data_IF_920075385781
#
_entry.id   IF_920075385781
#
_cell.length_a   1.000
_cell.length_b   1.000
_cell.length_c   1.000
_cell.angle_alpha   90.00
_cell.angle_beta   90.00
_cell.angle_gamma   90.00
#
_symmetry.space_group_name_H-M   'P 1'
#
loop_
_entity.id
_entity.type
_entity.pdbx_description
1 polymer ?
#
# COMPACT_ATOMS: atom_id res chain seq x y z
N UNK A 1 77.64 -41.73 15.94
CA UNK A 1 76.83 -42.15 14.89
C UNK A 1 76.75 -40.28 14.35
N UNK A 2 77.66 -40.39 13.25
CA UNK A 2 77.35 -40.22 11.96
C UNK A 2 76.13 -39.83 11.09
N UNK A 3 76.45 -38.42 10.97
CA UNK A 3 76.24 -37.83 9.38
C UNK A 3 74.76 -37.60 8.90
N UNK A 4 74.43 -35.84 8.85
CA UNK A 4 74.28 -35.11 8.00
C UNK A 4 73.04 -35.56 6.73
N UNK A 5 72.65 -35.03 6.60
CA UNK A 5 72.35 -34.31 5.22
C UNK A 5 70.55 -33.64 4.87
N UNK A 6 70.49 -32.64 4.38
CA UNK A 6 69.74 -31.47 3.93
C UNK A 6 69.35 -32.24 2.71
N UNK A 7 67.58 -32.44 2.37
CA UNK A 7 67.23 -32.26 0.86
C UNK A 7 66.28 -31.24 0.97
N UNK A 8 66.07 -30.82 0.51
CA UNK A 8 64.74 -29.96 -0.27
C UNK A 8 65.04 -30.43 -1.46
N UNK A 9 63.39 -30.53 -1.96
CA UNK A 9 62.85 -30.89 -2.85
C UNK A 9 61.67 -30.32 -3.55
N UNK A 10 61.79 -28.93 -4.28
CA UNK A 10 60.84 -28.10 -5.46
C UNK A 10 59.85 -29.34 -5.97
N UNK A 11 58.76 -29.33 -6.01
CA UNK A 11 57.87 -29.84 -7.86
C UNK A 11 57.15 -29.41 -7.69
N UNK A 12 58.05 -27.84 -8.97
CA UNK A 12 56.62 -27.29 -9.45
C UNK A 12 55.92 -27.82 -10.72
N UNK A 13 54.80 -28.16 -10.97
CA UNK A 13 54.12 -28.81 -11.83
C UNK A 13 52.67 -28.24 -12.25
N UNK A 14 53.17 -27.13 -13.07
CA UNK A 14 51.83 -26.48 -13.74
C UNK A 14 51.08 -27.36 -14.45
N UNK A 15 49.75 -27.84 -14.21
CA UNK A 15 48.98 -28.11 -15.26
C UNK A 15 47.70 -27.39 -15.51
N UNK A 16 47.59 -26.55 -16.92
CA UNK A 16 46.79 -25.57 -17.52
C UNK A 16 45.48 -26.30 -17.41
N UNK A 17 44.51 -25.55 -17.55
CA UNK A 17 43.34 -25.74 -18.71
C UNK A 17 42.06 -26.32 -18.28
N UNK A 18 41.01 -26.04 -17.52
CA UNK A 18 39.77 -25.72 -18.19
C UNK A 18 39.12 -24.86 -17.30
N UNK A 19 39.06 -23.79 -18.10
CA UNK A 19 37.72 -22.50 -17.99
C UNK A 19 36.62 -23.10 -18.38
N UNK A 20 36.09 -24.05 -17.97
CA UNK A 20 34.68 -23.94 -18.57
C UNK A 20 33.55 -23.33 -17.87
N UNK A 21 33.22 -22.07 -18.53
CA UNK A 21 32.39 -21.32 -18.05
C UNK A 21 30.70 -21.90 -18.15
N UNK A 22 30.41 -22.48 -16.72
CA UNK A 22 29.17 -22.20 -16.55
C UNK A 22 28.55 -21.39 -15.84
N UNK A 23 28.22 -20.97 -17.04
CA UNK A 23 27.16 -19.59 -17.29
C UNK A 23 26.05 -19.83 -15.84
N UNK A 24 25.89 -18.67 -15.41
CA UNK A 24 24.98 -18.04 -14.74
C UNK A 24 23.94 -18.29 -15.91
N UNK A 25 23.00 -19.61 -15.21
CA UNK A 25 21.55 -19.16 -15.68
C UNK A 25 20.99 -18.53 -14.67
N UNK A 26 20.61 -17.13 -14.73
CA UNK A 26 19.81 -16.38 -14.01
C UNK A 26 18.36 -16.98 -13.78
N UNK A 27 18.13 -16.77 -12.48
CA UNK A 27 16.46 -17.09 -12.05
C UNK A 27 16.22 -15.98 -12.79
N UNK A 28 15.03 -16.48 -14.23
CA UNK A 28 14.63 -15.77 -14.74
C UNK A 28 13.36 -15.28 -13.98
N UNK A 29 13.29 -13.77 -13.96
CA UNK A 29 12.50 -13.26 -13.05
C UNK A 29 11.42 -13.52 -13.13
N UNK A 30 10.94 -14.14 -12.87
CA UNK A 30 8.65 -14.19 -12.93
C UNK A 30 8.46 -13.26 -12.37
N UNK A 31 7.86 -12.52 -13.42
CA UNK A 31 7.01 -11.47 -12.69
C UNK A 31 5.97 -11.77 -12.10
N UNK A 32 6.06 -11.20 -10.65
CA UNK A 32 5.36 -11.09 -9.82
C UNK A 32 4.08 -10.89 -9.98
N UNK A 33 2.82 -11.94 -9.59
CA UNK A 33 1.81 -11.62 -10.37
C UNK A 33 1.20 -10.35 -9.99
N UNK A 34 0.99 -9.63 -10.95
CA UNK A 34 -0.12 -8.20 -10.27
C UNK A 34 -1.21 -7.88 -9.54
N UNK A 35 -0.63 -7.34 -8.59
CA UNK A 35 -1.75 -6.81 -6.92
C UNK A 35 -2.92 -6.62 -8.01
N UNK A 36 -4.16 -7.31 -7.57
CA UNK A 36 -5.42 -6.62 -8.12
C UNK A 36 -5.23 -5.33 -7.18
N UNK A 37 -6.10 -4.50 -8.25
CA UNK A 37 -6.14 -2.64 -7.99
C UNK A 37 -6.84 -2.73 -7.12
N UNK A 38 -6.67 -1.88 -6.43
CA UNK A 38 -7.94 -1.61 -5.01
C UNK A 38 -9.39 -1.23 -6.27
N UNK A 39 -10.58 -2.05 -5.67
CA UNK A 39 -12.06 -1.75 -6.42
C UNK A 39 -11.76 -0.14 -6.33
N UNK A 40 -12.44 0.57 -7.68
CA UNK A 40 -12.82 1.53 -7.67
C UNK A 40 -14.15 2.54 -7.19
N UNK A 41 -14.73 1.26 -6.59
CA UNK A 41 -15.77 2.06 -5.14
C UNK A 41 -15.98 2.42 -4.31
N UNK A 42 -14.40 2.75 -4.52
CA UNK A 42 -14.10 3.27 -2.75
C UNK A 42 -13.66 2.01 -1.54
N UNK A 43 -13.87 2.08 -0.53
CA UNK A 43 -12.91 1.25 0.57
C UNK A 43 -14.35 0.18 0.81
N UNK A 44 -14.28 -0.66 0.97
CA UNK A 44 -15.15 -1.93 1.21
C UNK A 44 -15.93 -1.80 2.64
N UNK A 45 -17.09 -2.16 3.06
CA UNK A 45 -17.54 -2.06 4.21
C UNK A 45 -16.98 -3.32 5.12
N UNK A 46 -17.12 -3.09 6.22
CA UNK A 46 -15.87 -3.41 7.08
C UNK A 46 -16.62 -4.91 7.14
N UNK A 47 -15.91 -6.13 7.24
CA UNK A 47 -16.58 -7.92 7.21
C UNK A 47 -17.09 -7.49 8.98
N UNK A 48 -17.41 -8.72 8.89
CA UNK A 48 -18.31 -9.32 10.37
C UNK A 48 -17.08 -9.53 11.24
N UNK A 49 -16.90 -9.50 12.36
CA UNK A 49 -15.95 -9.41 13.27
C UNK A 49 -15.49 -10.66 13.63
N UNK A 50 -14.52 -11.40 13.67
CA UNK A 50 -14.41 -12.27 13.88
C UNK A 50 -13.60 -12.47 15.11
N UNK A 51 -14.20 -12.98 16.44
CA UNK A 51 -13.81 -13.02 17.59
C UNK A 51 -12.73 -14.47 17.74
N UNK A 52 -11.40 -13.70 18.66
CA UNK A 52 -10.72 -14.74 18.84
C UNK A 52 -9.81 -14.72 20.25
N UNK A 53 -9.26 -15.55 20.87
CA UNK A 53 -8.68 -15.33 22.13
C UNK A 53 -6.96 -14.92 21.73
N UNK A 54 -6.65 -15.04 20.34
CA UNK A 54 -5.58 -14.97 20.16
C UNK A 54 -5.64 -13.59 19.54
N UNK A 55 -4.99 -12.20 19.91
CA UNK A 55 -4.97 -10.85 19.58
C UNK A 55 -3.55 -10.40 18.88
N UNK A 56 -3.27 -10.00 17.92
CA UNK A 56 -2.05 -9.30 17.21
C UNK A 56 -2.34 -8.26 17.38
N UNK A 57 -1.31 -7.45 18.20
CA UNK A 57 -0.93 -6.14 18.75
C UNK A 57 0.02 -5.60 17.39
N UNK A 58 -0.73 -4.53 17.14
CA UNK A 58 0.79 -3.55 15.86
C UNK A 58 0.89 -2.42 16.29
N UNK A 59 2.59 -2.21 16.51
CA UNK A 59 2.82 -1.08 16.69
C UNK A 59 3.32 0.00 15.58
N UNK A 60 2.63 0.86 15.82
CA UNK A 60 2.86 1.81 14.45
C UNK A 60 3.12 3.07 14.95
N UNK A 61 4.29 3.25 14.29
CA UNK A 61 4.79 4.57 14.06
C UNK A 61 4.59 5.40 13.00
N UNK A 62 4.32 6.71 13.19
CA UNK A 62 3.74 8.06 12.26
C UNK A 62 5.09 9.14 12.57
N UNK A 63 5.61 9.16 11.84
CA UNK A 63 6.83 10.41 11.18
C UNK A 63 6.26 10.86 10.16
N UNK A 64 6.59 12.48 10.39
CA UNK A 64 6.36 13.10 9.03
C UNK A 64 4.93 12.90 8.55
N UNK A 65 3.63 12.55 9.00
CA UNK A 65 2.67 12.04 8.58
C UNK A 65 2.62 10.34 7.71
N UNK A 66 3.96 9.78 7.71
CA UNK A 66 3.41 8.60 6.80
C UNK A 66 3.60 7.47 8.13
N UNK A 67 2.85 6.68 8.04
CA UNK A 67 2.92 5.57 9.34
C UNK A 67 3.76 4.65 8.45
N UNK A 68 4.22 3.79 9.24
CA UNK A 68 5.41 2.19 8.91
C UNK A 68 4.70 1.52 10.40
N UNK A 69 4.47 0.43 10.35
CA UNK A 69 4.85 -1.31 10.80
C UNK A 69 5.83 -1.76 11.62
N UNK A 70 6.46 -1.14 12.23
CA UNK A 70 8.10 -1.69 13.02
C UNK A 70 7.45 -3.26 13.21
N UNK A 71 6.97 -3.40 14.24
CA UNK A 71 6.29 -4.37 14.82
C UNK A 71 5.45 -5.42 15.38
N UNK A 72 5.12 -6.26 15.30
CA UNK A 72 4.00 -7.07 15.21
C UNK A 72 4.06 -8.14 16.32
N UNK A 73 3.46 -8.28 17.29
CA UNK A 73 3.44 -8.97 18.51
C UNK A 73 1.87 -9.51 19.03
N UNK A 74 1.99 -11.31 19.62
CA UNK A 74 0.52 -11.81 19.91
C UNK A 74 0.73 -11.69 21.39
N UNK A 75 -0.96 -11.22 21.78
CA UNK A 75 -1.37 -11.50 22.87
C UNK A 75 -2.38 -12.53 23.00
N UNK A 76 -2.50 -13.18 24.45
CA UNK A 76 -3.97 -13.97 24.56
C UNK A 76 -4.75 -13.27 25.38
N UNK A 77 -5.97 -13.44 25.44
CA UNK A 77 -7.00 -12.89 26.08
C UNK A 77 -7.74 -13.83 26.55
N UNK A 78 -8.44 -14.19 27.81
CA UNK A 78 -9.00 -14.77 28.31
C UNK A 78 -10.10 -14.50 27.83
N UNK A 79 -11.21 -14.10 27.21
CA UNK A 79 -12.33 -14.11 26.08
C UNK A 79 -12.52 -13.69 24.92
N UNK A 80 -12.62 -14.53 24.11
CA UNK A 80 -12.85 -14.52 23.00
C UNK A 80 -13.06 -12.52 22.25
N UNK A 81 -12.99 -12.02 21.85
CA UNK A 81 -13.11 -11.04 21.62
C UNK A 81 -12.86 -10.36 20.13
N UNK A 82 -13.58 -9.77 19.48
CA UNK A 82 -13.89 -9.24 18.21
C UNK A 82 -12.89 -7.77 18.20
N UNK A 83 -12.41 -8.14 16.97
CA UNK A 83 -12.00 -6.44 16.53
C UNK A 83 -12.66 -5.18 16.46
N UNK A 84 -12.13 -4.69 17.04
CA UNK A 84 -12.89 -3.37 17.32
C UNK A 84 -13.33 -2.34 16.20
N UNK A 85 -14.29 -2.18 15.79
CA UNK A 85 -14.95 -1.51 14.49
C UNK A 85 -14.89 0.36 15.47
N UNK A 86 -13.78 0.69 14.39
CA UNK A 86 -13.70 2.04 14.73
C UNK A 86 -13.21 3.07 13.42
N UNK A 87 -14.11 4.57 13.19
CA UNK A 87 -14.07 5.32 12.11
C UNK A 87 -12.01 5.70 12.17
N UNK A 88 -11.25 5.90 11.83
CA UNK A 88 -10.43 6.50 10.97
C UNK A 88 -9.36 6.72 9.60
N UNK A 89 -8.36 7.53 9.63
CA UNK A 89 -7.48 7.78 8.30
C UNK A 89 -6.95 6.41 8.34
N UNK A 90 -6.17 5.70 8.70
CA UNK A 90 -5.44 4.85 8.20
C UNK A 90 -6.49 3.38 9.40
N UNK A 91 -5.63 2.36 8.31
CA UNK A 91 -6.11 1.32 8.70
C UNK A 91 -5.08 -0.26 8.76
N UNK A 92 -5.28 -1.05 9.42
CA UNK A 92 -4.55 -2.14 9.34
C UNK A 92 -5.60 -3.53 8.96
N UNK A 93 -4.99 -4.07 7.77
CA UNK A 93 -5.64 -4.97 6.84
C UNK A 93 -5.27 -6.89 7.07
N UNK A 94 -6.36 -7.17 7.37
CA UNK A 94 -5.84 -8.52 6.74
C UNK A 94 -6.45 -9.42 5.82
N UNK A 95 -5.80 -9.86 4.92
CA UNK A 95 -6.25 -10.47 3.67
C UNK A 95 -5.71 -11.74 2.89
N UNK A 96 -6.34 -12.28 2.35
CA UNK A 96 -6.41 -13.49 1.73
C UNK A 96 -6.88 -13.12 0.20
N UNK A 97 -5.66 -13.30 -0.92
CA UNK A 97 -5.90 -12.98 -1.98
C UNK A 97 -6.42 -11.76 -1.98
N UNK A 98 -7.67 -11.76 -2.61
CA UNK A 98 -8.65 -10.25 -2.42
C UNK A 98 -9.39 -10.16 -1.78
N UNK A 99 -9.83 -11.19 -0.73
CA UNK A 99 -10.79 -10.98 0.16
C UNK A 99 -10.29 -10.25 1.51
N UNK A 100 -10.96 -9.31 2.25
CA UNK A 100 -10.62 -8.82 3.17
C UNK A 100 -11.27 -9.30 4.54
N UNK A 101 -10.39 -10.10 5.30
CA UNK A 101 -10.79 -10.33 6.22
C UNK A 101 -10.96 -9.70 7.65
N UNK A 102 -10.46 -9.17 8.21
CA UNK A 102 -10.46 -7.80 8.86
C UNK A 102 -9.72 -6.60 8.66
N UNK A 103 -10.25 -5.89 9.47
CA UNK A 103 -10.20 -4.54 9.54
C UNK A 103 -9.58 -3.88 11.02
N UNK A 104 -8.86 -3.02 11.38
CA UNK A 104 -9.29 -2.07 12.34
C UNK A 104 -8.70 -0.52 11.60
N UNK A 105 -9.26 0.26 11.62
CA UNK A 105 -9.04 1.92 11.58
C UNK A 105 -8.77 2.38 12.79
N UNK A 106 -8.20 3.28 12.49
CA UNK A 106 -7.64 4.16 13.69
C UNK A 106 -7.34 5.85 12.83
N UNK A 107 -7.23 6.62 14.16
CA UNK A 107 -6.92 8.14 14.00
C UNK A 107 -5.64 7.93 14.70
N UNK A 108 -4.72 9.29 13.67
CA UNK A 108 -3.30 9.67 14.82
C UNK A 108 -3.70 10.83 15.41
N UNK A 109 -3.12 10.99 16.84
CA UNK A 109 -3.84 12.34 17.68
C UNK A 109 -2.67 13.38 16.91
N UNK A 110 -3.75 14.18 16.59
CA UNK A 110 -2.71 15.50 16.34
C UNK A 110 -2.32 15.45 14.98
N UNK A 111 -2.55 14.16 13.84
CA UNK A 111 -2.30 14.64 12.59
C UNK A 111 -3.55 15.34 12.21
N UNK A 112 -3.42 15.93 10.99
CA UNK A 112 -4.32 17.39 10.41
C UNK A 112 -5.15 15.95 9.27
N UNK A 113 -6.34 16.33 9.15
CA UNK A 113 -7.71 15.43 8.63
C UNK A 113 -6.92 15.66 7.10
N UNK A 114 -6.39 17.31 6.61
CA UNK A 114 -6.31 17.16 5.55
C UNK A 114 -5.49 18.78 4.68
N UNK A 115 -4.22 18.02 4.03
CA UNK A 115 -3.92 19.77 3.81
C UNK A 115 -4.75 20.45 2.98
N UNK A 116 -5.35 20.06 2.02
CA UNK A 116 -6.71 20.55 1.57
C UNK A 116 -7.62 21.90 1.99
N UNK A 117 -8.33 21.58 3.25
CA UNK A 117 -8.36 21.76 4.45
C UNK A 117 -7.88 23.47 4.97
N UNK A 118 -6.48 23.68 4.47
CA UNK A 118 -5.80 24.50 5.32
C UNK A 118 -6.41 25.85 4.67
N UNK A 119 -7.10 26.80 5.83
CA UNK A 119 -7.19 28.71 5.61
C UNK A 119 -6.14 28.89 5.20
N UNK A 120 -6.24 29.59 3.89
CA UNK A 120 -5.09 30.44 3.26
C UNK A 120 -5.58 31.80 4.05
N UNK A 121 -4.56 32.15 4.80
CA UNK A 121 -4.46 33.41 5.67
C UNK A 121 -3.71 33.53 6.62
N UNK A 122 -3.68 35.02 7.32
CA UNK A 122 -2.92 35.28 8.20
C UNK A 122 -3.44 34.49 9.81
N UNK A 123 -4.83 34.02 9.28
CA UNK A 123 -5.38 33.27 10.50
C UNK A 123 -4.70 31.87 10.80
N UNK A 124 -3.76 31.28 10.07
CA UNK A 124 -3.26 30.12 10.23
C UNK A 124 -3.09 29.70 11.82
N UNK A 125 -4.21 28.35 11.67
CA UNK A 125 -3.89 27.46 12.80
C UNK A 125 -2.33 26.69 12.91
N UNK A 126 -1.84 26.53 14.06
CA UNK A 126 -1.29 25.52 14.47
C UNK A 126 -0.77 24.21 13.01
N UNK A 127 0.23 24.24 13.02
CA UNK A 127 0.60 23.46 11.43
C UNK A 127 1.12 21.95 12.17
N UNK A 128 0.07 20.65 12.20
CA UNK A 128 0.34 19.40 12.95
C UNK A 128 0.67 18.65 11.52
N UNK A 129 1.19 19.21 10.36
CA UNK A 129 1.23 17.81 9.32
C UNK A 129 3.23 16.94 10.26
N UNK A 130 3.81 17.11 10.48
CA UNK A 130 5.03 16.98 11.02
C UNK A 130 4.64 15.92 12.45
N UNK A 131 3.74 15.43 12.58
CA UNK A 131 3.79 14.86 13.97
C UNK A 131 4.65 13.60 14.02
N UNK A 132 5.28 13.18 14.98
CA UNK A 132 5.64 11.79 15.44
C UNK A 132 5.25 11.54 16.40
N UNK A 133 4.29 10.30 16.72
CA UNK A 133 4.03 9.50 17.18
C UNK A 133 4.17 7.90 17.13
N UNK A 134 3.89 7.36 18.10
CA UNK A 134 3.95 6.12 18.42
C UNK A 134 2.94 5.26 19.16
N UNK A 135 1.88 4.50 18.53
CA UNK A 135 0.33 3.86 19.03
C UNK A 135 0.09 2.43 19.10
N UNK A 136 -0.24 1.79 19.80
CA UNK A 136 -0.49 0.22 19.13
C UNK A 136 -1.62 -0.09 19.17
N UNK A 137 -2.20 -0.55 17.86
CA UNK A 137 -3.69 -0.86 17.40
C UNK A 137 -3.66 -2.72 17.75
N UNK A 138 -4.68 -3.20 18.18
CA UNK A 138 -5.05 -4.60 18.28
C UNK A 138 -5.97 -5.12 17.53
N UNK A 139 -6.14 -5.84 17.41
CA UNK A 139 -6.56 -6.98 16.05
C UNK A 139 -7.09 -8.54 16.34
N UNK A 140 -7.97 -8.77 16.40
CA UNK A 140 -8.35 -10.71 16.75
C UNK A 140 -7.54 -11.38 15.70
N UNK A 141 -7.07 -12.39 15.92
CA UNK A 141 -6.31 -13.42 14.68
C UNK A 141 -7.28 -13.64 13.49
N UNK A 142 -6.69 -14.02 12.33
CA UNK A 142 -6.98 -14.54 11.28
C UNK A 142 -6.29 -15.86 10.63
N UNK A 143 -6.49 -16.68 11.20
CA UNK A 143 -5.55 -18.24 10.70
C UNK A 143 -5.63 -18.33 8.87
N UNK A 144 -6.54 -17.34 8.56
CA UNK A 144 -6.64 -17.66 6.92
C UNK A 144 -5.75 -16.13 6.32
N UNK A 145 -5.53 -15.44 6.89
CA UNK A 145 -4.23 -14.38 6.69
C UNK A 145 -3.33 -14.54 6.24
N UNK A 146 -2.97 -13.93 4.68
CA UNK A 146 -2.19 -14.40 3.82
C UNK A 146 -0.95 -13.05 3.72
N UNK A 147 -1.90 -12.12 4.04
CA UNK A 147 -0.91 -10.45 4.21
C UNK A 147 -1.96 -9.44 5.26
N UNK A 148 -0.72 -8.64 5.60
CA UNK A 148 -1.55 -7.57 6.09
C UNK A 148 -1.00 -6.60 5.27
N UNK A 149 -2.04 -5.23 5.29
CA UNK A 149 -1.63 -4.31 4.82
C UNK A 149 -2.24 -2.92 5.66
N UNK A 150 -0.99 -2.22 5.71
CA UNK A 150 -0.98 -0.72 6.26
C UNK A 150 -1.50 0.43 5.27
N UNK A 151 -3.03 1.13 5.72
CA UNK A 151 -3.82 1.48 4.78
C UNK A 151 -3.46 3.18 5.20
N UNK A 152 -3.19 4.33 4.49
CA UNK A 152 -3.89 5.48 4.72
C UNK A 152 -4.82 6.15 3.63
N UNK A 153 -5.66 6.15 4.36
CA UNK A 153 -7.18 6.67 3.26
C UNK A 153 -7.22 7.96 2.61
N UNK A 154 -6.85 8.88 3.51
CA UNK A 154 -6.38 10.61 2.82
C UNK A 154 -5.37 10.37 1.49
N UNK A 155 -4.57 9.35 1.34
CA UNK A 155 -3.70 9.57 -0.07
C UNK A 155 -3.87 8.32 -0.56
N UNK A 156 -4.30 7.12 -0.06
CA UNK A 156 -4.44 5.97 -0.91
C UNK A 156 -3.27 4.81 -1.01
N UNK A 157 -2.30 5.54 0.21
CA UNK A 157 -1.18 4.65 0.62
C UNK A 157 -1.17 3.37 0.53
N UNK A 158 -0.74 2.39 0.25
CA UNK A 158 -0.79 1.16 0.74
C UNK A 158 0.52 -0.19 0.73
N UNK A 159 0.53 -0.04 2.03
CA UNK A 159 1.72 -0.79 2.52
C UNK A 159 1.39 -2.05 2.73
N UNK A 160 2.24 -3.22 1.72
CA UNK A 160 1.91 -4.76 2.15
C UNK A 160 3.03 -5.81 2.63
N UNK A 161 2.69 -6.30 3.68
CA UNK A 161 3.66 -7.63 4.15
C UNK A 161 2.82 -8.46 4.23
N UNK A 162 3.87 -9.64 3.88
CA UNK A 162 3.81 -11.33 4.44
C UNK A 162 3.22 -11.19 5.71
N UNK A 163 2.36 -12.27 5.84
CA UNK A 163 2.36 -13.04 7.18
C UNK A 163 2.16 -14.59 7.40
N UNK A 164 2.36 -15.25 8.53
CA UNK A 164 2.30 -13.95 9.97
C UNK A 164 4.19 -13.47 9.78
N UNK A 165 4.37 -12.19 10.80
CA UNK A 165 5.48 -12.10 11.35
C UNK A 165 6.63 -12.98 11.49
N UNK A 166 8.10 -12.54 11.77
CA UNK A 166 9.14 -13.86 12.18
C UNK A 166 9.12 -13.90 13.52
N UNK A 167 9.83 -14.86 14.40
CA UNK A 167 9.59 -15.03 15.20
C UNK A 167 10.20 -13.41 16.03
N UNK A 168 11.08 -12.68 15.74
CA UNK A 168 11.12 -11.21 16.65
C UNK A 168 9.89 -10.13 16.26
N UNK A 169 9.04 -10.82 15.44
CA UNK A 169 7.84 -9.93 15.24
C UNK A 169 7.76 -8.98 13.72
N UNK A 170 8.59 -8.82 13.16
CA UNK A 170 9.24 -8.01 11.98
C UNK A 170 8.49 -8.87 11.07
N UNK A 171 7.91 -7.71 10.13
CA UNK A 171 7.00 -7.94 9.07
C UNK A 171 7.84 -8.02 7.63
N UNK A 172 7.62 -9.01 6.63
CA UNK A 172 8.60 -8.30 5.56
C UNK A 172 7.57 -8.29 4.82
N UNK A 173 8.22 -6.89 3.84
CA UNK A 173 7.19 -5.97 2.67
C UNK A 173 6.88 -6.90 1.62
N UNK A 174 5.79 -6.96 0.44
CA UNK A 174 5.07 -7.77 -0.17
C UNK A 174 5.20 -6.79 -1.07
N UNK A 175 6.63 -6.22 -2.11
CA UNK A 175 6.61 -5.38 -3.09
C UNK A 175 6.20 -3.89 -3.00
N UNK A 176 6.24 -3.31 -3.67
CA UNK A 176 6.21 -1.13 -3.81
C UNK A 176 4.71 -0.92 -3.74
N UNK A 177 5.00 -0.34 -2.56
CA UNK A 177 3.76 0.38 -1.85
C UNK A 177 3.39 1.33 -3.49
N UNK A 178 2.27 0.49 -3.96
CA UNK A 178 1.55 0.83 -4.90
C UNK A 178 0.87 2.28 -4.69
N UNK A 179 1.17 3.50 -4.86
CA UNK A 179 0.88 4.74 -5.18
C UNK A 179 -0.72 4.57 -6.10
N UNK A 180 -1.61 5.08 -6.03
CA UNK A 180 -2.61 4.79 -7.23
C UNK A 180 -2.12 6.38 -8.03
N UNK A 181 -1.49 5.79 -9.31
CA UNK A 181 -1.07 6.26 -10.31
C UNK A 181 -2.77 7.00 -10.70
N UNK A 182 -2.40 8.75 -10.48
CA UNK A 182 -3.34 9.39 -10.64
C UNK A 182 -3.60 9.21 -12.28
N UNK A 183 -4.72 9.11 -12.60
CA UNK A 183 -5.19 8.75 -14.06
C UNK A 183 -5.56 9.99 -14.89
N UNK A 184 -4.71 10.53 -15.01
CA UNK A 184 -4.58 11.81 -16.03
C UNK A 184 -5.74 11.52 -17.30
N UNK A 185 -6.84 11.39 -17.26
CA UNK A 185 -8.08 11.42 -18.39
C UNK A 185 -7.19 12.08 -19.58
N UNK A 186 -6.88 11.17 -20.32
CA UNK A 186 -6.95 11.48 -21.67
C UNK A 186 -7.69 11.71 -22.15
N UNK A 187 -8.64 12.92 -22.47
CA UNK A 187 -9.83 13.19 -23.66
C UNK A 187 -9.59 13.04 -24.58
N UNK A 188 -10.44 11.72 -25.11
CA UNK A 188 -10.40 11.70 -26.69
C UNK A 188 -11.76 12.50 -26.86
N UNK A 189 -11.73 13.69 -27.57
CA UNK A 189 -12.90 14.20 -28.24
C UNK A 189 -12.59 13.53 -29.42
N UNK A 190 -14.57 13.13 -29.40
CA UNK A 190 -14.94 12.03 -30.47
C UNK A 190 -14.80 13.20 -31.66
N UNK A 191 -15.35 12.43 -33.02
CA UNK A 191 -14.73 12.84 -34.20
C UNK A 191 -16.24 13.49 -34.57
N UNK A 192 -16.47 14.68 -35.47
CA UNK A 192 -17.68 15.12 -36.12
C UNK A 192 -17.58 14.11 -37.21
N UNK A 193 -18.67 13.38 -37.66
CA UNK A 193 -19.01 13.53 -39.07
C UNK A 193 -20.88 13.92 -39.07
N UNK A 194 -21.27 14.69 -40.32
CA UNK A 194 -22.62 15.15 -40.47
C UNK A 194 -23.10 16.00 -41.27
N UNK A 195 -22.53 16.38 -42.29
CA UNK A 195 -23.29 17.56 -43.40
C UNK A 195 -24.02 16.76 -43.58
N UNK A 196 -25.34 17.41 -44.11
CA UNK A 196 -26.42 17.51 -44.86
C UNK A 196 -27.68 18.16 -44.90
N UNK A 197 -27.79 19.18 -45.78
CA UNK A 197 -29.04 19.11 -46.33
C UNK A 197 -30.42 20.46 -45.73
N UNK A 198 -29.93 21.37 -46.34
CA UNK A 198 -31.08 22.27 -45.99
C UNK A 198 -32.72 22.14 -46.62
N UNK A 199 -33.37 23.14 -46.64
CA UNK A 199 -34.76 23.65 -47.16
C UNK A 199 -35.59 24.36 -46.16
N UNK A 200 -35.30 25.67 -46.12
CA UNK A 200 -36.43 26.55 -46.76
C UNK A 200 -37.68 26.65 -45.52
N UNK A 201 -38.02 27.91 -45.23
CA UNK A 201 -38.86 28.98 -45.55
C UNK A 201 -39.51 29.69 -44.76
N UNK A 202 -39.97 31.23 -44.81
CA UNK A 202 -40.49 31.99 -44.82
C UNK A 202 -41.56 31.78 -43.22
N UNK A 203 -40.87 33.30 -42.25
CA UNK A 203 -42.13 34.30 -41.78
C UNK A 203 -43.29 33.92 -40.67
N UNK A 204 -43.52 34.90 -40.77
CA UNK A 204 -43.17 36.21 -40.38
C UNK A 204 -43.32 36.76 -38.49
N UNK A 205 -42.57 38.12 -38.74
CA UNK A 205 -42.42 38.16 -37.18
C UNK A 205 -43.58 39.96 -37.57
N UNK A 206 -44.26 39.69 -36.43
CA UNK A 206 -45.36 41.29 -36.07
C UNK A 206 -44.80 41.57 -34.86
N UNK A 207 -44.58 42.80 -35.31
CA UNK A 207 -44.10 43.82 -34.49
C UNK A 207 -45.95 44.48 -33.97
N UNK A 208 -46.41 45.06 -33.22
CA UNK A 208 -47.41 46.22 -33.17
C UNK A 208 -46.87 46.67 -31.76
N UNK A 209 -46.79 48.36 -32.24
CA UNK A 209 -46.56 49.14 -31.30
C UNK A 209 -47.92 49.88 -31.22
N UNK A 210 -48.62 50.34 -30.50
CA UNK A 210 -49.80 51.37 -30.38
C UNK A 210 -50.17 51.37 -29.14
N UNK A 211 -50.58 52.02 -27.98
CA UNK A 211 -50.15 53.71 -28.19
C UNK A 211 -51.66 54.59 -28.23
N UNK A 212 -52.43 54.12 -26.98
CA UNK A 212 -53.44 55.49 -26.17
C UNK A 212 -54.20 55.20 -24.54
#
# INVERSE_FOLDING_TARGET
MKNRRLFLALGLGAALGAAAALSLAEPSRAKAPAAPEPPRGGFPPDPPGNASKKQWVFDIQVQGGKASLPRVSSVLVNTPTPTVRMMGRFAVEFWVGKELLDRIRFDVPMLDRDSKDRRRGPLRGPDFTNVSTRLKVRMADSPRAAFVALVDRATGDVQRFAWPPDAEGRLAPLGASAAPAQAKETAFDAGSPGDSGGFGDAGPSDASVDGR
#
